data_IF_355309787410
#
_entry.id   IF_355309787410
#
_cell.length_a   1.000
_cell.length_b   1.000
_cell.length_c   1.000
_cell.angle_alpha   90.00
_cell.angle_beta   90.00
_cell.angle_gamma   90.00
#
_symmetry.space_group_name_H-M   'P 1'
#
loop_
_entity.id
_entity.type
_entity.pdbx_description
1 polymer ?
#
# COMPACT_ATOMS: atom_id res chain seq x y z
N UNK A 1 21.18 -7.12 5.95
CA UNK A 1 20.01 -7.81 6.11
C UNK A 1 19.84 -9.38 5.13
N UNK A 2 19.68 -10.05 5.38
CA UNK A 2 20.02 -11.46 4.92
C UNK A 2 19.10 -11.12 3.48
N UNK A 3 20.02 -11.61 1.94
CA UNK A 3 19.41 -11.88 0.74
C UNK A 3 17.88 -11.87 0.67
N UNK A 4 17.35 -12.45 1.23
CA UNK A 4 16.06 -13.17 1.01
C UNK A 4 15.31 -12.23 1.31
N UNK A 5 15.59 -11.41 2.45
CA UNK A 5 14.35 -10.33 2.93
C UNK A 5 14.82 -9.25 2.25
N UNK A 6 15.38 -8.77 1.41
CA UNK A 6 15.85 -7.86 0.23
C UNK A 6 15.14 -7.80 -0.64
N UNK A 7 14.80 -9.39 -0.98
CA UNK A 7 14.04 -9.77 -2.24
C UNK A 7 12.79 -9.65 -1.98
N UNK A 8 12.01 -9.82 -0.76
CA UNK A 8 10.85 -9.97 -0.10
C UNK A 8 10.03 -8.69 -0.34
N UNK A 9 11.22 -7.85 0.37
CA UNK A 9 10.86 -6.39 -0.16
C UNK A 9 10.12 -5.70 -1.59
N UNK A 10 11.14 -6.32 -1.93
CA UNK A 10 11.17 -5.57 -3.68
C UNK A 10 9.93 -6.67 -4.28
N UNK A 11 9.33 -7.83 -3.68
CA UNK A 11 8.67 -7.94 -4.00
C UNK A 11 7.18 -7.77 -3.63
N UNK A 12 7.21 -7.49 -2.50
CA UNK A 12 5.90 -7.03 -2.01
C UNK A 12 5.83 -5.50 -2.41
N UNK A 13 6.51 -4.34 -2.43
CA UNK A 13 6.69 -3.17 -3.32
C UNK A 13 6.09 -3.28 -4.72
N UNK A 14 6.64 -4.03 -5.71
CA UNK A 14 6.28 -4.10 -6.84
C UNK A 14 4.40 -4.87 -7.16
N UNK A 15 4.33 -6.01 -6.38
CA UNK A 15 3.41 -6.06 -5.92
C UNK A 15 2.00 -5.14 -5.90
N UNK A 16 2.61 -4.27 -4.35
CA UNK A 16 1.81 -3.23 -4.19
C UNK A 16 1.15 -2.47 -5.88
N UNK A 17 2.54 -1.60 -5.87
CA UNK A 17 2.30 -0.81 -7.18
C UNK A 17 1.85 -1.36 -7.96
N UNK A 18 1.81 -2.91 -8.58
CA UNK A 18 1.02 -3.72 -9.33
C UNK A 18 -0.47 -3.35 -9.35
N UNK A 19 -0.84 -4.02 -8.35
CA UNK A 19 -2.28 -3.94 -7.84
C UNK A 19 -2.97 -2.66 -7.67
N UNK A 20 -2.61 -1.52 -7.14
CA UNK A 20 -2.84 0.00 -6.86
C UNK A 20 -2.80 0.69 -8.70
N UNK A 21 -2.08 0.03 -9.62
CA UNK A 21 -2.55 0.44 -10.99
C UNK A 21 -3.61 -0.47 -11.26
N UNK A 22 -3.87 -1.40 -10.75
CA UNK A 22 -4.57 -2.23 -11.76
C UNK A 22 -6.07 -2.14 -11.15
N UNK A 23 -5.86 -1.28 -10.22
CA UNK A 23 -7.29 -0.74 -9.64
C UNK A 23 -7.63 0.73 -9.77
N UNK A 24 -6.59 1.51 -10.34
CA UNK A 24 -6.33 2.94 -10.76
C UNK A 24 -7.28 2.62 -12.83
N UNK A 25 -6.77 1.79 -12.80
CA UNK A 25 -7.34 1.08 -14.64
C UNK A 25 -8.64 0.48 -14.02
N UNK A 26 -9.32 -0.30 -13.63
CA UNK A 26 -10.53 -0.18 -13.17
C UNK A 26 -11.22 0.93 -12.81
N UNK A 27 -11.00 1.56 -12.21
CA UNK A 27 -11.67 2.90 -11.92
C UNK A 27 -12.00 4.16 -13.07
N UNK A 28 -10.79 4.29 -13.55
CA UNK A 28 -11.00 4.73 -14.90
C UNK A 28 -11.58 3.99 -16.43
N UNK A 29 -11.89 2.62 -16.11
CA UNK A 29 -12.58 1.81 -16.94
C UNK A 29 -11.87 1.62 -18.40
N UNK A 30 -10.49 1.78 -17.93
CA UNK A 30 -9.58 0.97 -19.18
C UNK A 30 -9.35 -0.52 -19.02
N UNK A 31 -9.56 -0.93 -17.90
CA UNK A 31 -9.51 -2.50 -17.79
C UNK A 31 -10.98 -2.79 -16.83
N UNK A 32 -12.09 -3.64 -17.22
CA UNK A 32 -13.80 -3.63 -16.58
C UNK A 32 -13.03 -5.11 -15.52
N UNK A 33 -13.08 -4.97 -14.51
CA UNK A 33 -13.33 -6.36 -13.64
C UNK A 33 -14.54 -6.43 -13.30
N UNK A 34 -14.88 -7.17 -12.56
CA UNK A 34 -16.11 -8.38 -11.89
C UNK A 34 -15.68 -7.44 -10.16
N UNK A 35 -16.85 -7.03 -9.85
CA UNK A 35 -17.12 -6.67 -8.69
C UNK A 35 -16.41 -7.55 -7.62
N UNK A 36 -16.65 -8.70 -7.64
CA UNK A 36 -15.76 -9.65 -6.99
C UNK A 36 -14.08 -9.78 -7.14
N UNK A 37 -13.49 -9.08 -8.40
CA UNK A 37 -12.73 -9.35 -8.61
C UNK A 37 -12.22 -7.93 -8.13
N UNK A 38 -12.69 -6.93 -8.21
CA UNK A 38 -12.23 -5.72 -7.81
C UNK A 38 -11.94 -5.68 -6.21
N UNK A 39 -12.96 -6.49 -5.35
CA UNK A 39 -13.24 -6.30 -4.15
C UNK A 39 -12.00 -6.85 -3.56
N UNK A 40 -11.28 -8.22 -4.02
CA UNK A 40 -10.37 -9.29 -4.22
C UNK A 40 -8.74 -8.22 -3.81
N UNK A 41 -8.72 -8.10 -4.91
CA UNK A 41 -7.92 -6.66 -5.32
C UNK A 41 -7.41 -5.95 -4.23
N UNK A 42 -8.95 -4.70 -4.17
CA UNK A 42 -8.74 -3.55 -3.20
C UNK A 42 -8.50 -4.60 -1.78
N UNK A 43 -8.83 -5.71 -1.24
CA UNK A 43 -8.64 -6.53 -0.07
C UNK A 43 -7.24 -6.77 -0.22
N UNK A 44 -6.70 -7.19 -1.26
CA UNK A 44 -5.12 -7.40 -1.23
C UNK A 44 -3.96 -6.47 -1.21
N UNK A 45 -4.83 -5.57 -1.70
CA UNK A 45 -3.72 -4.17 -1.60
C UNK A 45 -3.63 -3.28 -0.39
N UNK A 46 -4.80 -3.42 0.76
CA UNK A 46 -4.30 -3.26 1.88
C UNK A 46 -4.01 -3.53 2.75
N UNK A 47 -4.17 -5.51 2.48
CA UNK A 47 -3.15 -6.48 3.40
C UNK A 47 -1.89 -6.05 2.90
N UNK A 48 -1.25 -5.55 1.68
CA UNK A 48 -0.04 -5.71 1.15
C UNK A 48 0.46 -4.10 2.08
N UNK A 49 -0.53 -2.55 2.15
CA UNK A 49 -0.49 -1.60 2.29
C UNK A 49 0.02 -1.66 4.18
N UNK A 50 -0.22 -2.65 4.86
CA UNK A 50 -0.27 -2.95 6.09
C UNK A 50 1.05 -3.73 6.27
N UNK A 51 0.96 -4.60 5.57
CA UNK A 51 2.50 -5.54 6.01
C UNK A 51 4.03 -4.50 6.08
N UNK A 52 3.71 -3.62 4.80
CA UNK A 52 4.71 -3.28 4.07
C UNK A 52 5.51 -1.73 5.25
N UNK A 53 4.40 -1.12 5.82
CA UNK A 53 4.19 -0.34 6.40
C UNK A 53 4.75 -0.41 8.38
N UNK A 54 3.88 -1.93 8.53
CA UNK A 54 4.17 -2.41 10.23
C UNK A 54 5.47 -2.38 10.09
N UNK A 55 6.05 -3.29 8.33
CA UNK A 55 7.61 -4.06 8.50
C UNK A 55 8.61 -2.78 8.57
N UNK A 56 8.36 -1.65 8.50
CA UNK A 56 9.38 -0.52 8.00
C UNK A 56 8.88 0.23 9.38
N UNK A 57 8.07 0.00 10.08
CA UNK A 57 7.96 0.75 11.52
C UNK A 57 9.14 -0.28 12.65
N UNK A 58 8.75 -1.18 12.40
CA UNK A 58 9.52 -2.27 13.17
C UNK A 58 11.18 -2.08 12.77
N UNK A 59 11.89 -2.62 11.68
CA UNK A 59 12.98 -2.17 11.05
C UNK A 59 14.10 -1.07 11.44
N UNK A 60 13.48 -0.35 12.25
CA UNK A 60 14.23 0.53 12.66
C UNK A 60 14.60 1.56 12.53
N UNK A 61 14.25 2.05 10.62
CA UNK A 61 14.96 2.89 9.72
C UNK A 61 14.89 4.53 10.14
N UNK A 62 15.19 5.67 9.90
CA UNK A 62 14.93 6.60 10.14
C UNK A 62 14.08 7.79 10.75
N UNK A 63 13.90 8.50 11.43
CA UNK A 63 13.01 9.07 12.00
C UNK A 63 11.93 9.60 11.05
N UNK A 64 12.10 10.06 9.63
CA UNK A 64 11.43 10.60 8.94
C UNK A 64 10.65 9.18 8.35
N UNK A 65 10.99 8.26 7.62
CA UNK A 65 10.71 6.94 7.22
C UNK A 65 9.82 6.19 8.40
N UNK A 66 10.10 6.12 9.60
CA UNK A 66 9.05 5.98 10.30
C UNK A 66 7.55 7.02 11.16
N UNK A 67 8.09 8.01 10.65
CA UNK A 67 6.55 8.61 10.84
C UNK A 67 5.53 8.57 9.23
N UNK A 68 6.32 8.66 8.41
CA UNK A 68 5.57 8.93 7.24
C UNK A 68 5.02 7.29 7.56
N UNK A 69 5.55 6.06 7.47
CA UNK A 69 4.85 4.69 7.78
C UNK A 69 3.68 4.94 8.88
N UNK A 70 3.93 5.57 9.49
CA UNK A 70 3.18 5.55 10.92
C UNK A 70 1.66 6.18 10.45
N UNK A 71 1.84 7.12 9.86
CA UNK A 71 1.18 7.98 9.07
C UNK A 71 0.24 6.88 8.14
N UNK A 72 0.91 6.08 7.18
CA UNK A 72 0.19 5.12 6.19
C UNK A 72 -0.58 4.33 7.50
N UNK A 73 -0.31 3.29 8.63
CA UNK A 73 -0.84 2.95 9.57
C UNK A 73 -2.32 3.44 10.10
N UNK A 74 -1.96 4.91 10.22
CA UNK A 74 -2.95 5.45 11.09
C UNK A 74 -4.12 5.56 10.07
N UNK A 75 -4.21 5.95 8.73
CA UNK A 75 -4.70 6.24 7.92
C UNK A 75 -5.47 4.81 7.41
N UNK A 76 -4.53 3.98 7.33
CA UNK A 76 -5.27 2.55 6.77
C UNK A 76 -6.50 2.22 7.32
N UNK A 77 -6.10 2.26 9.08
CA UNK A 77 -7.20 2.07 9.48
C UNK A 77 -8.30 2.79 9.87
N UNK A 78 -8.12 3.74 9.95
CA UNK A 78 -8.92 5.08 9.59
C UNK A 78 -10.17 5.12 9.08
N UNK A 79 -9.49 4.97 7.80
CA UNK A 79 -9.75 4.70 6.43
C UNK A 79 -10.69 3.39 5.91
N UNK A 80 -10.44 2.69 6.81
CA UNK A 80 -10.81 1.09 6.36
C UNK A 80 -12.07 1.11 7.38
N UNK A 81 -12.20 1.31 8.72
CA UNK A 81 -13.17 1.40 9.73
C UNK A 81 -14.07 2.76 8.37
N UNK A 82 -14.20 3.83 8.41
CA UNK A 82 -14.87 4.58 7.46
C UNK A 82 -15.73 4.27 6.69
N UNK A 83 -14.62 2.90 5.67
CA UNK A 83 -15.09 2.64 4.18
C UNK A 83 -16.07 1.57 4.00
N UNK A 84 -15.87 0.42 5.80
CA UNK A 84 -17.28 -0.08 6.25
C UNK A 84 -18.40 0.87 6.42
N UNK A 85 -18.67 1.62 7.00
CA UNK A 85 -19.49 2.28 8.09
C UNK A 85 -19.60 3.74 6.67
N UNK A 86 -19.52 3.70 5.62
CA UNK A 86 -19.95 4.62 4.81
C UNK A 86 -20.59 4.17 2.98
N UNK A 87 -19.77 2.43 3.09
CA UNK A 87 -19.89 1.96 1.78
C UNK A 87 -19.19 2.64 0.36
N UNK A 88 -18.21 3.70 0.98
CA UNK A 88 -17.15 4.41 -0.24
C UNK A 88 -16.25 4.44 0.35
N UNK A 89 -15.42 5.03 -0.88
CA UNK A 89 -13.62 5.36 -0.67
C UNK A 89 -13.95 6.45 0.19
N UNK A 90 -13.07 6.65 1.43
CA UNK A 90 -13.00 7.95 1.60
C UNK A 90 -11.28 8.56 1.78
N UNK A 91 -11.17 9.53 1.68
CA UNK A 91 -10.01 10.40 1.70
C UNK A 91 -8.77 9.76 2.37
N UNK A 92 -9.13 8.93 3.77
CA UNK A 92 -8.48 8.64 4.07
C UNK A 92 -7.83 7.70 3.36
N UNK A 93 -8.67 6.44 2.63
CA UNK A 93 -8.36 5.55 1.93
C UNK A 93 -7.14 6.76 0.83
N UNK A 94 -7.63 7.38 0.11
CA UNK A 94 -7.48 7.66 -1.36
C UNK A 94 -5.68 8.23 -0.82
N UNK A 95 -5.30 8.81 0.36
CA UNK A 95 -4.37 9.64 1.02
C UNK A 95 -3.34 8.47 1.52
N UNK A 96 -3.86 7.49 2.15
CA UNK A 96 -3.32 6.00 2.36
C UNK A 96 -2.33 5.43 1.55
N UNK A 97 -3.32 5.42 0.04
CA UNK A 97 -2.30 4.19 -1.25
C UNK A 97 -1.61 5.01 -1.57
N UNK A 98 -1.52 6.50 -1.51
CA UNK A 98 -0.76 7.81 -2.37
C UNK A 98 0.85 7.60 -1.54
N UNK A 99 0.51 7.50 -0.44
CA UNK A 99 1.56 8.01 0.83
C UNK A 99 2.37 6.16 0.45
N UNK A 100 1.55 5.05 0.29
CA UNK A 100 1.93 3.72 0.21
C UNK A 100 2.99 3.38 -1.24
N UNK A 101 2.44 3.85 -1.87
CA UNK A 101 2.71 3.96 -3.59
C UNK A 101 3.87 4.44 -4.07
N UNK A 102 4.02 6.10 -3.00
CA UNK A 102 5.23 7.12 -3.08
C UNK A 102 6.50 6.22 -2.52
N UNK A 103 5.90 5.65 -0.89
CA UNK A 103 6.98 5.39 -0.32
C UNK A 103 7.71 3.96 -1.01
N UNK A 104 6.79 3.14 -1.75
CA UNK A 104 7.12 1.91 -1.68
C UNK A 104 8.06 2.30 -3.10
N UNK A 105 7.59 3.19 -3.60
CA UNK A 105 8.65 3.62 -5.12
C UNK A 105 9.77 4.18 -4.57
N UNK A 106 10.18 4.99 -3.87
CA UNK A 106 10.95 5.24 -3.02
C UNK A 106 12.37 4.06 -2.73
N UNK A 107 11.48 3.43 -1.97
CA UNK A 107 12.37 2.14 -1.71
C UNK A 107 13.03 1.39 -2.58
N UNK A 108 12.13 0.99 -3.88
CA UNK A 108 12.47 0.35 -5.07
C UNK A 108 13.98 1.12 -5.75
N UNK A 109 13.52 2.34 -6.03
CA UNK A 109 14.46 3.33 -6.73
C UNK A 109 15.74 3.54 -5.81
N UNK A 110 15.40 4.35 -4.62
CA UNK A 110 16.73 4.45 -3.89
C UNK A 110 17.43 3.80 -3.03
N UNK A 111 17.00 2.20 -2.61
CA UNK A 111 17.80 1.39 -1.85
C UNK A 111 18.40 0.55 -3.05
N UNK A 112 19.57 1.50 -2.86
CA UNK A 112 20.86 0.57 -3.64
C UNK A 112 21.31 -0.93 -3.22
N UNK A 113 21.39 -1.84 -4.02
CA UNK A 113 21.68 -3.26 -3.66
C UNK A 113 22.82 -3.06 -2.26
#
# INVERSE_FOLDING_TARGET
MNKLASILNKTINILLIFFVVFLVLNEYYVVEFSATLRNVIAFLTMILILISAMKELLTNKSGLSRFINGVILFTSIVGGVFAIISKQLNLFLYTCILFSVVYGFVDLVYKKA
#
